data_IF_394487534702
#
_entry.id   IF_394487534702
#
_cell.length_a   1.000
_cell.length_b   1.000
_cell.length_c   1.000
_cell.angle_alpha   90.00
_cell.angle_beta   90.00
_cell.angle_gamma   90.00
#
_symmetry.space_group_name_H-M   'P 1'
#
loop_
_entity.id
_entity.type
_entity.pdbx_description
1 polymer ?
#
# COMPACT_ATOMS: atom_id res chain seq x y z
N UNK A 1 -28.07 41.42 -1.79
CA UNK A 1 -27.47 40.18 -2.52
C UNK A 1 -26.40 39.40 -1.39
N UNK A 2 -26.72 37.78 -0.94
CA UNK A 2 -26.14 37.76 0.04
C UNK A 2 -25.12 36.99 -1.04
N UNK A 3 -23.72 37.23 -0.52
CA UNK A 3 -22.13 36.26 -1.42
C UNK A 3 -22.30 34.80 -0.65
N UNK A 4 -22.44 33.85 -1.71
CA UNK A 4 -22.11 32.59 -1.21
C UNK A 4 -21.15 32.42 -1.17
N UNK A 5 -20.28 31.90 0.30
CA UNK A 5 -19.14 31.44 0.93
C UNK A 5 -18.45 30.55 -0.33
N UNK A 6 -17.57 31.03 -0.96
CA UNK A 6 -16.71 29.77 -1.35
C UNK A 6 -16.90 28.33 -0.92
N UNK A 7 -17.38 27.31 -1.72
CA UNK A 7 -17.70 25.83 -1.22
C UNK A 7 -16.05 25.68 -1.73
N UNK A 8 -15.06 25.23 -0.06
CA UNK A 8 -14.06 24.50 -0.57
C UNK A 8 -14.33 23.29 -0.13
N UNK A 9 -13.67 22.73 -1.39
CA UNK A 9 -13.58 21.86 -2.50
C UNK A 9 -11.87 21.27 -1.85
N UNK A 10 -12.43 19.71 -0.62
CA UNK A 10 -11.04 19.36 -0.14
C UNK A 10 -10.76 18.44 -1.38
N UNK A 11 -9.58 17.89 -2.01
CA UNK A 11 -9.08 17.08 -2.91
C UNK A 11 -9.67 16.24 -2.05
N UNK A 12 -9.94 14.75 -2.89
CA UNK A 12 -10.25 13.84 -2.22
C UNK A 12 -9.15 12.72 -2.01
N UNK A 13 -8.64 12.12 -1.03
CA UNK A 13 -7.31 10.90 -0.46
C UNK A 13 -7.93 10.10 -0.59
N UNK A 14 -7.35 8.91 -1.47
CA UNK A 14 -7.51 7.70 -0.50
C UNK A 14 -6.15 6.78 -0.45
N UNK A 15 -6.12 6.06 0.77
CA UNK A 15 -5.12 5.26 1.33
C UNK A 15 -5.83 3.99 1.12
N UNK A 16 -4.85 2.69 0.24
CA UNK A 16 -4.97 2.17 -0.04
C UNK A 16 -4.25 1.03 0.28
N UNK A 17 -4.49 -0.20 1.35
CA UNK A 17 -3.36 -0.99 1.99
C UNK A 17 -3.47 -2.78 1.37
N UNK A 18 -3.28 -2.99 0.67
CA UNK A 18 -3.20 -4.07 -0.12
C UNK A 18 -2.36 -5.22 0.49
N UNK A 19 -3.60 -6.21 0.75
CA UNK A 19 -3.01 -7.52 1.35
C UNK A 19 -1.41 -7.66 0.67
N UNK A 20 -0.55 -8.30 1.44
CA UNK A 20 0.43 -8.18 0.61
C UNK A 20 0.79 -10.43 0.14
N UNK A 21 -0.08 -10.03 -1.11
CA UNK A 21 0.24 -10.86 -1.75
C UNK A 21 -0.20 -11.19 -3.67
N UNK A 22 0.43 -11.27 -4.50
CA UNK A 22 0.41 -10.77 -5.51
C UNK A 22 -1.24 -10.43 -6.27
N UNK A 23 -1.33 -11.89 -6.23
CA UNK A 23 -3.36 -11.37 -6.45
C UNK A 23 -3.92 -10.28 -5.68
N UNK A 24 -3.52 -9.56 -4.66
CA UNK A 24 -4.34 -8.39 -4.18
C UNK A 24 -3.42 -6.94 -4.72
N UNK A 25 -2.40 -7.09 -4.49
CA UNK A 25 -0.97 -6.23 -4.78
C UNK A 25 -1.15 -5.69 -6.22
N UNK A 26 -1.13 -6.23 -7.35
CA UNK A 26 -1.57 -6.19 -8.58
C UNK A 26 -2.77 -5.30 -8.93
N UNK A 27 -3.84 -5.53 -8.72
CA UNK A 27 -5.44 -5.52 -9.00
C UNK A 27 -5.52 -3.79 -7.77
N UNK A 28 -4.84 -3.94 -6.89
CA UNK A 28 -4.88 -2.60 -6.19
C UNK A 28 -3.67 -1.18 -6.57
N UNK A 29 -2.50 -1.62 -7.18
CA UNK A 29 -1.59 -0.46 -7.92
C UNK A 29 -2.57 -0.05 -9.44
N UNK A 30 -3.00 -1.13 -9.70
CA UNK A 30 -4.13 -0.73 -10.99
C UNK A 30 -5.00 0.42 -10.25
N UNK A 31 -6.16 0.31 -9.44
CA UNK A 31 -7.16 0.84 -8.46
C UNK A 31 -6.43 2.30 -8.22
N UNK A 32 -5.21 2.37 -7.51
CA UNK A 32 -3.94 3.33 -7.36
C UNK A 32 -4.02 4.35 -8.81
N UNK A 33 -3.55 3.78 -9.86
CA UNK A 33 -3.41 4.33 -10.99
C UNK A 33 -4.70 5.15 -11.82
N UNK A 34 -5.61 4.33 -11.43
CA UNK A 34 -7.10 4.95 -12.26
C UNK A 34 -7.78 6.13 -11.46
N UNK A 35 -7.23 5.60 -9.82
CA UNK A 35 -8.34 7.06 -8.72
C UNK A 35 -6.69 8.21 -9.60
N UNK A 36 -5.47 7.57 -9.64
CA UNK A 36 -4.82 9.01 -9.57
C UNK A 36 -5.03 9.66 -10.71
N UNK A 37 -5.12 9.19 -12.01
CA UNK A 37 -6.04 9.85 -13.31
C UNK A 37 -6.73 10.46 -13.31
N UNK A 38 -7.82 10.28 -12.16
CA UNK A 38 -9.16 10.80 -12.21
C UNK A 38 -8.89 12.53 -10.99
N UNK A 39 -7.35 12.53 -11.38
CA UNK A 39 -7.16 14.04 -10.41
C UNK A 39 -7.08 13.89 -8.73
N UNK A 40 -7.61 12.06 -8.25
CA UNK A 40 -7.62 11.81 -7.15
C UNK A 40 -5.91 11.82 -6.53
N UNK A 41 -5.59 12.48 -4.73
CA UNK A 41 -4.60 11.72 -4.47
C UNK A 41 -4.57 10.45 -3.51
N UNK A 42 -3.44 9.60 -4.14
CA UNK A 42 -3.43 7.86 -3.79
C UNK A 42 -2.31 7.55 -2.74
N UNK A 43 -2.26 7.41 -1.63
CA UNK A 43 -1.20 6.99 -0.98
C UNK A 43 -1.54 5.40 -0.91
N UNK A 44 -0.46 4.45 -1.21
CA UNK A 44 -0.30 2.77 -1.21
C UNK A 44 0.55 2.83 0.29
N UNK A 45 0.22 2.01 0.90
CA UNK A 45 0.94 1.50 2.34
C UNK A 45 1.04 -0.05 2.19
N UNK A 46 2.59 -0.09 2.26
CA UNK A 46 2.82 -1.39 2.08
C UNK A 46 4.27 -1.85 2.81
N UNK A 47 4.81 -2.62 2.75
CA UNK A 47 6.41 -2.68 3.07
C UNK A 47 7.37 -2.92 2.57
N UNK A 48 8.96 -2.50 2.95
CA UNK A 48 10.01 -2.42 1.96
C UNK A 48 10.05 -3.21 1.01
N UNK A 49 9.58 -4.27 0.83
CA UNK A 49 10.15 -5.12 -0.10
C UNK A 49 9.32 -4.89 -1.40
N UNK A 50 8.02 -5.17 -0.64
CA UNK A 50 6.82 -5.06 -2.04
C UNK A 50 6.64 -3.61 -2.35
N UNK A 51 7.37 -2.59 -1.76
CA UNK A 51 7.26 -1.35 -2.48
C UNK A 51 8.82 -1.05 -3.33
N UNK A 52 9.61 -2.11 -3.30
CA UNK A 52 10.70 -2.51 -4.13
C UNK A 52 10.14 -3.32 -5.72
N UNK A 53 9.49 -4.06 -4.98
CA UNK A 53 8.46 -4.72 -6.29
C UNK A 53 7.58 -4.16 -7.51
N UNK A 54 6.95 -2.91 -7.01
CA UNK A 54 6.20 -2.15 -8.00
C UNK A 54 7.10 -0.72 -8.15
N UNK A 55 8.24 -0.37 -7.85
CA UNK A 55 8.92 0.75 -7.58
C UNK A 55 8.88 1.33 -9.14
N UNK A 56 9.53 0.58 -9.96
CA UNK A 56 8.82 0.74 -11.82
C UNK A 56 8.06 1.68 -12.00
N UNK A 57 6.90 0.91 -11.97
CA UNK A 57 5.37 0.96 -12.50
C UNK A 57 4.93 2.26 -11.52
N UNK A 58 4.97 2.23 -10.64
CA UNK A 58 4.58 3.36 -9.94
C UNK A 58 5.45 4.74 -9.89
N UNK A 59 6.82 4.86 -9.97
CA UNK A 59 7.49 5.75 -10.53
C UNK A 59 7.26 6.18 -11.76
N UNK A 60 7.34 5.33 -13.20
CA UNK A 60 6.76 5.56 -14.05
C UNK A 60 5.67 6.87 -14.24
N UNK A 61 4.36 6.35 -13.39
CA UNK A 61 2.72 7.17 -12.69
C UNK A 61 3.22 7.89 -12.44
N UNK A 62 3.98 8.18 -11.23
CA UNK A 62 4.19 9.64 -10.45
C UNK A 62 4.94 11.02 -11.57
N UNK A 63 5.78 10.09 -12.18
CA UNK A 63 7.00 11.00 -13.36
C UNK A 63 5.56 11.53 -14.64
N UNK A 64 4.52 10.97 -14.66
CA UNK A 64 3.38 11.27 -15.57
C UNK A 64 2.85 12.20 -15.02
N UNK A 65 2.93 12.50 -13.70
CA UNK A 65 1.93 13.73 -13.14
C UNK A 65 0.71 13.18 -11.96
N UNK A 66 1.20 11.61 -11.97
CA UNK A 66 0.17 10.79 -11.19
C UNK A 66 0.09 11.66 -9.64
N UNK A 67 -1.25 11.66 -8.56
CA UNK A 67 -0.84 12.14 -7.22
C UNK A 67 -0.28 10.84 -6.41
N UNK A 68 0.49 10.15 -7.06
CA UNK A 68 0.65 8.57 -5.86
C UNK A 68 1.65 8.90 -4.91
N UNK A 69 1.69 8.19 -3.92
CA UNK A 69 2.60 8.60 -2.71
C UNK A 69 2.78 6.78 -2.22
N UNK A 70 3.51 6.31 -1.87
CA UNK A 70 4.26 5.03 -1.12
C UNK A 70 4.61 5.03 0.32
N UNK A 71 4.32 4.77 0.98
CA UNK A 71 4.72 4.68 2.32
C UNK A 71 5.17 3.13 2.84
N UNK A 72 6.40 2.78 3.08
CA UNK A 72 6.74 1.66 3.60
C UNK A 72 6.75 1.65 4.92
N UNK A 73 5.50 0.57 5.52
CA UNK A 73 6.24 -0.03 6.83
C UNK A 73 7.06 -1.20 6.96
N UNK A 74 7.81 -1.03 8.18
CA UNK A 74 8.66 -1.72 8.83
C UNK A 74 7.63 -3.36 9.19
N UNK A 75 7.80 -4.40 7.88
CA UNK A 75 7.25 -6.04 8.47
C UNK A 75 7.86 -6.52 9.78
N UNK A 76 6.77 -6.69 10.69
CA UNK A 76 7.31 -7.55 11.74
C UNK A 76 8.16 -8.94 11.54
N UNK A 77 8.36 -9.72 11.11
CA UNK A 77 9.26 -10.62 10.50
C UNK A 77 9.80 -11.20 12.00
N UNK A 78 10.75 -10.58 12.38
CA UNK A 78 11.38 -11.14 13.85
C UNK A 78 10.31 -11.34 14.79
N UNK A 79 8.87 -10.94 14.89
CA UNK A 79 8.27 -10.72 15.79
C UNK A 79 7.62 -11.87 15.89
N UNK A 80 7.49 -12.84 14.22
CA UNK A 80 6.57 -13.61 14.42
C UNK A 80 7.25 -15.37 14.09
N UNK A 81 8.82 -14.91 14.02
CA UNK A 81 9.64 -15.91 13.47
C UNK A 81 9.87 -16.35 12.13
N UNK A 82 9.79 -15.08 11.29
CA UNK A 82 9.90 -14.81 10.11
C UNK A 82 11.21 -14.67 9.29
N UNK A 83 11.81 -15.50 8.44
CA UNK A 83 12.97 -14.54 7.84
C UNK A 83 13.24 -13.33 7.27
N UNK A 84 14.13 -12.51 7.18
CA UNK A 84 14.12 -11.29 6.51
C UNK A 84 13.80 -11.08 4.94
N UNK A 85 13.19 -10.28 4.52
CA UNK A 85 12.78 -10.50 3.27
C UNK A 85 10.77 -11.20 2.93
N UNK A 86 10.32 -12.12 3.87
CA UNK A 86 9.51 -12.97 3.63
C UNK A 86 8.28 -12.17 4.12
N UNK A 87 7.77 -10.77 3.57
CA UNK A 87 6.79 -9.82 3.33
C UNK A 87 5.91 -10.33 2.39
N UNK A 88 5.99 -11.22 1.64
CA UNK A 88 4.87 -11.75 0.74
C UNK A 88 4.33 -13.12 0.74
N UNK A 89 3.48 -13.36 0.34
CA UNK A 89 3.09 -14.92 0.31
C UNK A 89 4.09 -15.67 -0.33
N UNK A 90 4.49 -15.35 -1.65
CA UNK A 90 5.06 -15.64 -2.35
C UNK A 90 6.96 -16.15 -2.44
N UNK A 91 7.04 -15.71 -1.28
CA UNK A 91 8.51 -15.53 -0.26
C UNK A 91 8.87 -16.37 0.62
N UNK A 92 7.48 -17.14 0.67
CA UNK A 92 7.38 -18.31 1.96
C UNK A 92 8.32 -19.19 1.73
N UNK A 93 8.91 -19.86 2.01
CA UNK A 93 9.60 -21.00 1.78
C UNK A 93 8.52 -22.12 1.84
N UNK A 94 7.53 -22.10 2.62
CA UNK A 94 6.88 -23.28 3.09
C UNK A 94 5.52 -22.69 3.59
N UNK A 95 4.37 -23.69 3.38
CA UNK A 95 2.80 -23.25 4.01
C UNK A 95 3.14 -23.64 5.30
N UNK A 96 3.41 -24.36 6.17
CA UNK A 96 3.78 -24.17 7.30
C UNK A 96 4.27 -22.26 7.94
N UNK A 97 4.61 -21.52 7.16
CA UNK A 97 4.86 -20.26 7.63
C UNK A 97 3.96 -19.26 7.62
N UNK A 98 2.85 -19.86 7.00
CA UNK A 98 1.42 -18.99 6.29
C UNK A 98 1.09 -18.68 7.65
N UNK A 99 0.89 -19.14 8.97
CA UNK A 99 0.26 -18.83 10.42
C UNK A 99 1.17 -17.62 10.97
N UNK A 100 2.44 -17.92 11.18
CA UNK A 100 2.79 -17.02 11.54
C UNK A 100 3.45 -15.37 10.17
N UNK A 101 3.11 -15.78 9.23
CA UNK A 101 2.57 -14.69 8.10
C UNK A 101 1.85 -13.55 8.28
N UNK A 102 0.57 -14.33 8.48
CA UNK A 102 -1.35 -13.63 8.60
C UNK A 102 -0.85 -13.23 9.98
N UNK A 103 -0.14 -13.51 11.23
CA UNK A 103 -0.04 -12.53 12.37
C UNK A 103 0.78 -11.31 12.40
N UNK A 104 2.36 -11.12 11.08
CA UNK A 104 2.74 -10.45 10.71
C UNK A 104 1.73 -9.34 10.57
N UNK A 105 0.67 -10.04 9.62
CA UNK A 105 0.25 -8.74 9.09
C UNK A 105 -0.67 -8.45 9.87
N UNK A 106 -1.19 -8.97 10.79
CA UNK A 106 -2.47 -8.25 11.75
C UNK A 106 -1.54 -7.57 12.14
N UNK A 107 -0.36 -7.77 12.55
CA UNK A 107 0.19 -6.66 13.83
C UNK A 107 0.72 -5.26 13.08
N UNK A 108 0.58 -5.40 11.30
CA UNK A 108 1.36 -4.81 10.70
C UNK A 108 -0.54 -3.55 10.54
N UNK A 109 -1.27 -4.13 10.29
CA UNK A 109 -2.90 -3.42 10.29
C UNK A 109 -3.11 -2.60 11.28
N UNK A 110 -2.68 -3.25 12.70
CA UNK A 110 -2.82 -2.66 14.16
C UNK A 110 -1.82 -1.75 14.32
N UNK A 111 -0.52 -0.94 13.40
CA UNK A 111 -0.02 -0.08 14.15
C UNK A 111 -0.30 0.70 12.76
N UNK A 112 -1.33 0.57 11.86
CA UNK A 112 -1.61 1.23 10.56
C UNK A 112 -2.77 2.26 11.35
N UNK A 113 -3.51 1.49 12.18
CA UNK A 113 -4.66 2.23 12.66
C UNK A 113 -4.62 3.53 13.87
N UNK A 114 -2.95 3.30 14.59
CA UNK A 114 -3.09 4.36 15.63
C UNK A 114 -2.50 5.31 15.33
#
# INVERSE_FOLDING_TARGET
MASEAPNKSYPLHFVLFPFMAQGHMIPMVDIAKLLAQRGVTVTIVTTPHNAGRFKNVLSRAIESGLSINIVPLKFPYQEVGLSEGQENIDLLDSMALMIPFMKACNTLENRSKS
#
